data_IF_877428648031
#
_entry.id   IF_877428648031
#
_cell.length_a   1.000
_cell.length_b   1.000
_cell.length_c   1.000
_cell.angle_alpha   90.00
_cell.angle_beta   90.00
_cell.angle_gamma   90.00
#
_symmetry.space_group_name_H-M   'P 1'
#
loop_
_entity.id
_entity.type
_entity.pdbx_description
1 polymer ?
#
# COMPACT_ATOMS: atom_id res chain seq x y z
N UNK A 1 -15.18 4.37 -20.03
CA UNK A 1 -14.31 2.71 -19.96
C UNK A 1 -13.25 2.35 -19.39
N UNK A 2 -12.16 2.77 -20.57
CA UNK A 2 -10.86 2.06 -20.48
C UNK A 2 -10.00 1.94 -19.08
N UNK A 3 -10.29 3.47 -18.74
CA UNK A 3 -9.87 3.72 -17.57
C UNK A 3 -10.40 3.30 -16.35
N UNK A 4 -11.11 2.35 -15.66
CA UNK A 4 -11.99 2.02 -15.07
C UNK A 4 -11.60 0.62 -14.69
N UNK A 5 -11.03 -0.24 -16.12
CA UNK A 5 -10.99 -1.49 -16.17
C UNK A 5 -9.22 -1.46 -16.00
N UNK A 6 -8.25 -0.20 -15.85
CA UNK A 6 -7.24 0.19 -15.85
C UNK A 6 -7.07 -0.01 -14.15
N UNK A 7 -7.85 1.13 -13.43
CA UNK A 7 -7.58 1.38 -12.41
C UNK A 7 -8.25 -0.32 -11.69
N UNK A 8 -9.05 -1.03 -12.12
CA UNK A 8 -9.37 -2.42 -11.61
C UNK A 8 -8.34 -3.29 -11.90
N UNK A 9 -7.98 -3.39 -12.67
CA UNK A 9 -6.27 -4.29 -13.15
C UNK A 9 -5.41 -4.22 -11.84
N UNK A 10 -4.52 -2.39 -11.78
CA UNK A 10 -3.62 -2.47 -11.20
C UNK A 10 -4.31 -2.08 -9.83
N UNK A 11 -5.45 -2.35 -9.10
CA UNK A 11 -5.87 -2.73 -7.95
C UNK A 11 -5.86 -4.16 -7.51
N UNK A 12 -6.42 -4.99 -8.55
CA UNK A 12 -6.24 -6.53 -8.53
C UNK A 12 -4.80 -6.75 -8.02
N UNK A 13 -3.18 -6.66 -8.76
CA UNK A 13 -2.37 -6.78 -8.96
C UNK A 13 -1.44 -6.95 -7.59
N UNK A 14 -1.83 -5.30 -6.89
CA UNK A 14 -1.59 -4.82 -5.63
C UNK A 14 -1.92 -5.59 -4.95
N UNK A 15 -3.25 -5.99 -4.63
CA UNK A 15 -3.66 -6.63 -3.64
C UNK A 15 -3.75 -8.03 -3.29
N UNK A 16 -3.17 -9.19 -4.27
CA UNK A 16 -2.54 -10.23 -4.35
C UNK A 16 -1.02 -10.19 -4.01
N UNK A 17 -0.21 -9.06 -4.62
CA UNK A 17 1.35 -8.96 -3.79
C UNK A 17 1.43 -8.86 -2.65
N UNK A 18 0.84 -7.99 -2.28
CA UNK A 18 0.01 -7.40 -0.55
C UNK A 18 0.03 -8.42 0.36
N UNK A 19 -0.77 -9.09 -0.24
CA UNK A 19 -1.48 -10.63 0.59
C UNK A 19 -0.27 -11.74 0.39
N UNK A 20 0.42 -11.43 -0.56
CA UNK A 20 1.40 -12.36 -0.58
C UNK A 20 2.45 -12.38 0.19
N UNK A 21 2.91 -10.77 0.54
CA UNK A 21 4.04 -10.26 1.03
C UNK A 21 3.67 -10.52 2.49
N UNK A 22 2.52 -10.61 2.84
CA UNK A 22 1.81 -10.55 4.27
C UNK A 22 2.03 -11.89 4.85
N UNK A 23 1.70 -12.70 4.04
CA UNK A 23 2.02 -13.91 4.31
C UNK A 23 3.86 -14.79 4.43
N UNK A 24 3.91 -14.22 3.31
CA UNK A 24 5.37 -14.77 3.33
C UNK A 24 6.38 -14.19 4.64
N UNK A 25 5.85 -12.62 4.47
CA UNK A 25 6.53 -11.97 6.29
C UNK A 25 6.14 -12.68 7.41
N UNK A 26 5.37 -12.90 7.59
CA UNK A 26 4.27 -13.96 9.17
C UNK A 26 4.73 -15.34 8.87
N UNK A 27 4.95 -15.53 7.75
CA UNK A 27 6.02 -17.13 7.85
C UNK A 27 7.42 -17.18 8.19
N UNK A 28 8.08 -16.31 7.64
CA UNK A 28 9.41 -15.96 7.37
C UNK A 28 10.22 -15.85 9.04
N UNK A 29 9.41 -15.09 9.67
CA UNK A 29 9.99 -14.07 10.83
C UNK A 29 10.83 -13.14 10.67
N UNK A 30 10.65 -12.61 9.54
CA UNK A 30 12.15 -11.83 8.94
C UNK A 30 11.89 -10.08 9.57
N UNK A 31 12.83 -9.61 10.36
CA UNK A 31 12.41 -8.39 10.64
C UNK A 31 13.13 -6.91 10.09
N UNK A 32 12.52 -7.04 8.85
CA UNK A 32 12.35 -6.58 7.79
C UNK A 32 12.24 -5.02 8.47
N UNK A 33 12.91 -3.76 8.12
CA UNK A 33 12.71 -2.37 8.95
C UNK A 33 11.43 -2.11 7.82
N UNK A 34 10.51 -2.03 7.20
CA UNK A 34 9.94 -1.55 6.18
C UNK A 34 9.14 -0.11 6.39
N UNK A 35 9.66 0.41 7.49
CA UNK A 35 8.92 1.59 7.88
C UNK A 35 8.86 3.07 6.60
N UNK A 36 10.58 2.69 5.68
CA UNK A 36 10.28 3.34 5.04
C UNK A 36 9.32 3.55 3.60
N UNK A 37 8.51 2.00 3.96
CA UNK A 37 7.59 2.31 2.22
C UNK A 37 5.82 2.45 2.82
N UNK A 38 6.00 3.58 4.34
CA UNK A 38 4.60 4.27 4.88
C UNK A 38 5.27 5.70 3.95
N UNK A 39 6.21 5.93 3.50
CA UNK A 39 5.74 7.01 2.23
C UNK A 39 4.77 7.19 1.76
N UNK A 40 4.83 6.19 1.24
CA UNK A 40 3.66 5.59 -0.11
C UNK A 40 2.10 5.68 0.44
N UNK A 41 1.74 6.90 0.86
CA UNK A 41 0.65 6.94 1.52
C UNK A 41 -0.07 7.68 0.33
N UNK A 42 -1.17 7.67 0.15
CA UNK A 42 -2.50 8.12 -0.62
C UNK A 42 -2.13 9.52 -1.44
N UNK A 43 -1.40 11.03 -0.98
CA UNK A 43 -1.20 11.83 -1.10
C UNK A 43 0.16 11.69 -2.00
N UNK A 44 1.17 11.34 -2.00
CA UNK A 44 2.50 10.56 -2.58
C UNK A 44 2.09 9.97 -3.55
N UNK A 45 1.10 8.93 -3.47
CA UNK A 45 1.18 8.01 -4.95
C UNK A 45 0.22 9.07 -5.78
N UNK A 46 -1.08 8.98 -5.18
CA UNK A 46 -1.65 10.68 -6.10
C UNK A 46 -0.33 11.35 -7.33
N UNK A 47 0.52 12.08 -6.27
CA UNK A 47 1.38 13.26 -6.95
C UNK A 47 2.52 12.07 -7.93
N UNK A 48 2.55 11.20 -7.11
CA UNK A 48 3.47 10.42 -8.62
C UNK A 48 2.69 10.05 -9.55
N UNK A 49 1.88 10.00 -9.55
CA UNK A 49 0.79 9.27 -11.18
C UNK A 49 0.24 10.60 -11.61
N UNK A 50 0.24 11.56 -10.80
CA UNK A 50 0.33 12.91 -11.98
C UNK A 50 2.07 13.40 -12.42
N UNK A 51 2.63 13.26 -11.64
CA UNK A 51 4.15 13.71 -11.93
C UNK A 51 4.69 12.57 -13.85
N UNK A 52 4.27 11.42 -13.38
CA UNK A 52 4.89 10.62 -14.50
C UNK A 52 3.58 10.47 -15.35
N UNK A 53 2.37 10.81 -15.30
CA UNK A 53 1.26 11.38 -16.17
C UNK A 53 2.05 12.23 -17.41
N UNK A 54 2.56 13.66 -17.08
CA UNK A 54 3.53 14.52 -17.86
C UNK A 54 4.76 13.77 -17.92
N UNK A 55 5.18 13.55 -17.79
CA UNK A 55 6.68 13.21 -18.22
C UNK A 55 6.81 11.74 -19.33
N UNK A 56 6.11 10.59 -19.32
CA UNK A 56 6.40 9.61 -19.52
C UNK A 56 5.41 9.36 -21.01
N UNK A 57 6.14 9.02 -21.98
CA UNK A 57 5.01 7.82 -22.95
C UNK A 57 4.45 7.35 -22.12
N UNK A 58 2.65 6.69 -22.86
CA UNK A 58 1.53 5.77 -22.59
C UNK A 58 2.28 5.03 -21.84
N UNK A 59 2.89 3.63 -22.34
CA UNK A 59 3.26 2.33 -21.83
C UNK A 59 4.47 2.54 -21.20
N UNK A 60 5.47 2.98 -20.68
CA UNK A 60 6.39 3.86 -19.22
C UNK A 60 5.21 4.01 -18.73
N UNK A 61 4.57 4.80 -18.61
CA UNK A 61 3.25 5.47 -17.69
C UNK A 61 2.45 4.08 -16.58
N UNK A 62 1.95 3.45 -17.59
CA UNK A 62 1.37 2.20 -17.19
C UNK A 62 2.30 1.02 -16.73
N UNK A 63 3.51 0.90 -16.53
CA UNK A 63 4.40 -0.16 -16.16
C UNK A 63 5.03 0.82 -14.68
N UNK A 64 5.15 2.10 -14.78
CA UNK A 64 5.40 3.15 -13.38
C UNK A 64 3.99 2.68 -12.48
N UNK A 65 2.80 2.91 -12.93
CA UNK A 65 1.77 3.00 -12.66
C UNK A 65 1.49 1.60 -11.21
N UNK A 66 1.79 0.40 -12.45
CA UNK A 66 1.82 -1.18 -11.60
C UNK A 66 2.61 -0.75 -10.54
N UNK A 67 4.06 -0.49 -10.88
CA UNK A 67 4.91 -0.33 -9.73
C UNK A 67 4.66 0.76 -8.45
N UNK A 68 4.41 1.39 -8.44
CA UNK A 68 3.30 2.18 -7.71
C UNK A 68 2.31 1.63 -7.03
N UNK A 69 1.56 1.03 -7.40
CA UNK A 69 0.47 -0.24 -7.12
C UNK A 69 0.91 -0.78 -5.74
N UNK A 70 2.07 -1.61 -6.57
CA UNK A 70 2.63 -2.60 -5.66
C UNK A 70 2.87 -1.87 -4.22
N UNK A 71 3.87 -0.63 -4.31
CA UNK A 71 3.93 0.04 -3.53
C UNK A 71 3.61 0.73 -2.36
N UNK A 72 2.01 0.97 -2.57
CA UNK A 72 1.44 1.57 -2.00
C UNK A 72 0.59 0.74 -1.43
N UNK A 73 0.13 -0.47 -2.02
CA UNK A 73 -0.32 -1.50 -1.29
C UNK A 73 0.57 -2.23 -0.46
N UNK A 74 1.79 -2.42 -0.58
CA UNK A 74 2.94 -2.67 0.63
C UNK A 74 3.18 -1.70 1.87
N UNK A 75 3.11 -0.58 1.65
CA UNK A 75 3.33 0.56 2.65
C UNK A 75 1.96 0.57 3.59
N UNK A 76 0.53 0.07 3.06
CA UNK A 76 -0.57 -0.26 3.84
C UNK A 76 -0.06 -1.61 4.37
N UNK A 77 0.75 -2.86 3.95
CA UNK A 77 0.66 -4.12 4.77
C UNK A 77 1.40 -4.12 5.82
N UNK A 78 2.60 -3.05 5.91
CA UNK A 78 3.24 -2.57 6.66
C UNK A 78 2.96 -2.67 8.30
N UNK A 79 1.51 -1.38 7.85
CA UNK A 79 1.07 -0.83 8.89
C UNK A 79 0.01 -2.16 9.70
N UNK A 80 -0.45 -2.95 8.84
CA UNK A 80 -0.87 -4.87 9.38
C UNK A 80 -0.10 -5.39 9.81
N UNK A 81 1.48 -5.40 9.41
CA UNK A 81 2.11 -6.35 10.13
C UNK A 81 2.39 -5.75 11.19
N UNK A 82 2.92 -4.74 11.29
CA UNK A 82 3.18 -3.97 12.34
C UNK A 82 2.14 -3.78 13.76
N UNK A 83 0.85 -3.95 13.47
CA UNK A 83 -0.65 -3.90 14.21
C UNK A 83 -0.72 -4.68 15.30
N UNK A 84 0.21 -6.13 14.74
CA UNK A 84 0.30 -7.44 15.11
C UNK A 84 0.63 -7.17 16.77
N UNK A 85 0.24 -7.70 17.70
CA UNK A 85 1.36 -7.79 18.64
C UNK A 85 1.83 -8.62 19.07
N UNK A 86 3.49 -9.11 19.45
CA UNK A 86 4.07 -9.96 19.35
C UNK A 86 3.83 -11.18 20.95
N UNK A 87 2.85 -10.46 21.62
CA UNK A 87 2.16 -11.46 23.07
C UNK A 87 1.22 -12.28 22.48
N UNK A 88 0.50 -12.06 21.45
CA UNK A 88 -0.75 -12.24 21.01
C UNK A 88 -0.16 -13.66 19.95
N UNK A 89 0.97 -13.64 19.29
CA UNK A 89 1.72 -14.96 18.73
C UNK A 89 2.13 -16.08 19.69
N UNK A 90 2.57 -15.34 20.65
CA UNK A 90 3.27 -16.30 21.27
C UNK A 90 2.30 -17.13 22.22
N UNK A 91 1.21 -16.56 22.61
CA UNK A 91 -0.51 -17.29 22.96
C UNK A 91 -0.76 -18.07 21.87
N UNK A 92 -0.77 -17.47 20.75
CA UNK A 92 -1.38 -18.55 19.96
C UNK A 92 -0.30 -19.91 19.55
N UNK A 93 1.12 -19.72 19.26
CA UNK A 93 1.29 -20.74 19.44
C UNK A 93 1.54 -22.02 20.73
N UNK A 94 1.36 -21.07 21.78
CA UNK A 94 1.59 -22.25 23.55
C UNK A 94 0.43 -22.96 22.83
N UNK A 95 -1.07 -22.52 22.30
CA UNK A 95 -1.83 -23.64 22.21
C UNK A 95 -1.62 -24.78 21.12
N UNK A 96 -0.29 -25.12 20.37
CA UNK A 96 -0.05 -25.70 19.72
C UNK A 96 -0.98 -25.22 18.47
N UNK A 97 -0.85 -24.36 18.26
CA UNK A 97 -1.13 -23.97 16.68
C UNK A 97 0.35 -23.95 15.52
N UNK A 98 0.40 -24.03 14.60
CA UNK A 98 1.59 -23.60 13.51
C UNK A 98 1.37 -22.29 12.84
N UNK A 99 3.10 -21.62 12.42
CA UNK A 99 2.56 -20.97 11.83
C UNK A 99 1.97 -20.14 10.80
N UNK A 100 2.13 -21.51 10.16
CA UNK A 100 1.26 -21.40 8.95
C UNK A 100 -0.23 -21.13 9.15
N UNK A 101 -1.05 -21.45 10.50
CA UNK A 101 -2.37 -21.27 10.55
C UNK A 101 -2.49 -19.95 11.20
N UNK A 102 -1.60 -19.79 12.03
CA UNK A 102 -1.83 -18.12 12.66
C UNK A 102 -1.59 -16.87 11.38
N UNK A 103 -0.75 -17.23 10.61
CA UNK A 103 -0.60 -16.03 9.53
C UNK A 103 -1.90 -16.24 8.46
N UNK A 104 -2.60 -17.35 8.39
CA UNK A 104 -3.91 -17.29 7.88
C UNK A 104 -5.11 -16.57 8.23
N UNK A 105 -5.26 -16.97 9.38
CA UNK A 105 -6.26 -16.55 10.84
C UNK A 105 -5.91 -14.96 10.63
N UNK A 106 -4.81 -14.35 10.83
CA UNK A 106 -4.58 -13.08 11.00
C UNK A 106 -5.00 -11.74 9.81
N UNK A 107 -4.40 -12.08 8.43
CA UNK A 107 -4.91 -12.19 7.38
C UNK A 107 -6.39 -12.24 6.87
N UNK A 108 -6.77 -13.44 7.23
CA UNK A 108 -8.47 -13.28 7.29
C UNK A 108 -9.34 -12.73 8.17
N UNK A 109 -8.80 -12.39 9.30
CA UNK A 109 -8.90 -11.89 10.27
C UNK A 109 -9.62 -10.16 10.02
N UNK A 110 -8.43 -9.61 9.70
CA UNK A 110 -8.01 -8.26 9.41
C UNK A 110 -8.16 -8.14 7.53
N UNK A 111 -8.82 -8.68 6.99
CA UNK A 111 -8.53 -8.88 5.30
C UNK A 111 -9.15 -7.10 4.43
N UNK A 112 -10.21 -7.84 5.59
CA UNK A 112 -11.11 -6.55 4.81
C UNK A 112 -10.77 -4.68 5.15
N UNK A 113 -10.28 -4.78 6.68
CA UNK A 113 -9.79 -3.27 6.83
C UNK A 113 -8.22 -3.33 6.44
N UNK A 114 -7.19 -4.13 6.40
CA UNK A 114 -6.33 -4.94 5.79
C UNK A 114 -5.69 -4.66 3.83
N UNK A 115 -6.54 -4.89 3.78
CA UNK A 115 -5.89 -4.84 1.79
C UNK A 115 -7.69 -5.14 1.30
N UNK A 116 -8.71 -4.82 1.54
CA UNK A 116 -10.06 -4.48 0.34
C UNK A 116 -9.97 -2.83 0.75
N UNK A 117 -9.94 -2.19 2.19
CA UNK A 117 -10.26 -1.01 2.05
C UNK A 117 -8.77 -0.34 1.63
N UNK A 118 -7.34 -0.12 1.49
CA UNK A 118 -6.52 -0.09 0.61
C UNK A 118 -7.07 -0.08 -1.02
N UNK A 119 -7.28 -1.43 -1.26
CA UNK A 119 -7.87 -1.67 -2.84
C UNK A 119 -8.99 -0.34 -2.67
N UNK A 120 -9.92 0.08 -2.49
CA UNK A 120 -10.99 0.37 -3.03
C UNK A 120 -9.99 1.96 -2.48
N UNK A 121 -9.75 2.44 -1.90
CA UNK A 121 -8.48 3.79 -1.75
C UNK A 121 -8.09 3.99 -3.42
N UNK A 122 -6.92 3.05 -3.65
CA UNK A 122 -5.86 3.24 -5.05
C UNK A 122 -7.02 3.39 -6.25
N UNK A 123 -8.12 2.34 -6.05
CA UNK A 123 -9.04 2.31 -7.26
C UNK A 123 -9.79 3.86 -7.73
N UNK A 124 -10.13 4.33 -6.16
CA UNK A 124 -10.81 5.83 -5.97
C UNK A 124 -9.72 6.95 -6.34
N UNK A 125 -8.29 6.60 -6.01
CA UNK A 125 -7.07 7.65 -6.40
C UNK A 125 -6.88 7.54 -8.02
N UNK A 126 -7.14 6.80 -8.19
CA UNK A 126 -6.88 6.26 -10.02
C UNK A 126 -8.06 6.86 -10.67
N UNK A 127 -9.16 7.09 -10.08
CA UNK A 127 -10.66 7.19 -10.80
C UNK A 127 -10.42 8.75 -10.71
N UNK A 128 -10.01 9.61 -9.63
CA UNK A 128 -9.80 11.23 -9.27
C UNK A 128 -8.72 11.78 -10.01
N UNK A 129 -7.62 11.05 -10.48
CA UNK A 129 -6.75 11.44 -11.20
C UNK A 129 -7.19 10.93 -13.07
N UNK A 130 -7.84 10.23 -13.02
CA UNK A 130 -8.67 9.70 -14.87
C UNK A 130 -9.73 11.20 -15.17
N UNK A 131 -10.04 11.47 -13.75
CA UNK A 131 -11.33 12.33 -14.36
C UNK A 131 -10.76 13.81 -13.65
N UNK A 132 -9.69 14.44 -13.03
CA UNK A 132 -9.25 15.64 -12.92
C UNK A 132 -8.60 16.40 -14.02
N UNK A 133 -8.22 17.05 -14.60
CA UNK A 133 -7.16 17.39 -15.51
C UNK A 133 -6.43 18.47 -14.75
N UNK A 134 -5.46 17.88 -13.84
CA UNK A 134 -4.76 18.62 -12.51
C UNK A 134 -3.40 18.49 -13.12
N UNK A 135 -3.36 19.02 -14.63
CA UNK A 135 -2.57 19.57 -15.12
C UNK A 135 -0.92 20.69 -14.84
N UNK A 136 -1.25 20.74 -13.57
CA UNK A 136 -1.00 22.36 -12.82
C UNK A 136 0.60 21.70 -11.84
N UNK A 137 1.88 22.05 -12.77
CA UNK A 137 2.98 21.55 -11.93
C UNK A 137 3.04 21.91 -10.11
N UNK A 138 2.38 23.27 -9.81
CA UNK A 138 2.26 23.63 -8.77
C UNK A 138 1.46 22.51 -7.81
N UNK A 139 0.53 22.20 -7.92
CA UNK A 139 -0.40 21.51 -7.64
C UNK A 139 0.36 19.68 -6.81
N UNK A 140 0.91 18.99 -7.99
CA UNK A 140 1.75 18.34 -8.41
C UNK A 140 2.96 17.92 -7.00
N UNK A 141 3.57 19.39 -7.05
CA UNK A 141 4.45 19.92 -5.95
C UNK A 141 3.86 19.59 -4.35
N UNK A 142 2.83 20.45 -4.28
CA UNK A 142 2.07 20.50 -3.27
C UNK A 142 1.40 19.13 -2.32
N UNK A 143 0.60 18.18 -3.50
CA UNK A 143 0.31 17.00 -3.17
C UNK A 143 1.60 16.10 -2.80
N UNK A 144 2.91 16.07 -3.43
CA UNK A 144 3.96 15.55 -3.11
C UNK A 144 4.49 15.80 -2.07
N UNK A 145 4.94 17.52 -1.61
CA UNK A 145 5.40 17.96 -0.09
C UNK A 145 4.29 17.09 1.32
N UNK A 146 3.10 17.68 0.82
CA UNK A 146 1.91 17.15 1.90
C UNK A 146 2.52 15.36 2.16
N UNK A 147 2.42 14.52 0.84
CA UNK A 147 2.26 13.53 1.09
C UNK A 147 3.87 12.38 1.99
N UNK A 148 4.87 13.09 1.54
CA UNK A 148 6.12 13.17 2.20
C UNK A 148 6.10 13.38 3.40
N UNK A 149 5.53 14.74 3.82
CA UNK A 149 5.65 14.86 5.17
C UNK A 149 4.69 14.03 5.80
N UNK A 150 3.27 13.85 6.06
CA UNK A 150 2.51 12.89 6.09
C UNK A 150 3.55 11.41 5.99
N UNK A 151 3.88 11.39 5.62
CA UNK A 151 4.66 10.18 5.54
C UNK A 151 5.71 9.57 6.74
N UNK A 152 6.57 10.98 6.33
CA UNK A 152 7.65 10.75 7.29
C UNK A 152 6.93 11.05 9.17
N UNK A 153 5.79 12.14 9.05
CA UNK A 153 5.57 11.75 10.70
C UNK A 153 4.24 10.51 11.17
N UNK A 154 3.71 9.70 9.84
CA UNK A 154 3.29 8.69 10.54
C UNK A 154 4.56 7.81 10.79
N UNK A 155 5.78 7.89 10.79
CA UNK A 155 7.15 7.60 10.77
C UNK A 155 7.30 7.57 12.11
N UNK A 156 7.42 8.95 12.58
CA UNK A 156 7.75 9.48 13.65
C UNK A 156 7.33 9.26 15.17
N UNK A 157 6.26 8.33 14.83
CA UNK A 157 4.82 8.20 15.98
C UNK A 157 5.51 7.33 16.21
N UNK A 158 6.75 6.45 16.38
CA UNK A 158 7.67 5.38 16.90
C UNK A 158 8.43 5.43 17.97
N UNK A 159 8.82 6.92 18.12
CA UNK A 159 10.01 6.88 19.12
C UNK A 159 9.02 7.57 20.66
N UNK A 160 8.26 7.21 21.15
CA UNK A 160 7.23 7.52 22.24
C UNK A 160 7.33 6.22 22.58
#
# INVERSE_FOLDING_TARGET
MIWFLEGLSFSVVGFFVSVFFSYLYLKRRERIDLSALKIFNEFTTLGLIYLFSWMLNSLFFYLIVVVLAVLFFLGKSVRFLMSINEQYRIMFLSFGYNDKEFSLYQIRKKLFKSFVRPALKFFGLYIVFSSADLKNPFVISILLVLGVTIGLLNGVDKFD
#
